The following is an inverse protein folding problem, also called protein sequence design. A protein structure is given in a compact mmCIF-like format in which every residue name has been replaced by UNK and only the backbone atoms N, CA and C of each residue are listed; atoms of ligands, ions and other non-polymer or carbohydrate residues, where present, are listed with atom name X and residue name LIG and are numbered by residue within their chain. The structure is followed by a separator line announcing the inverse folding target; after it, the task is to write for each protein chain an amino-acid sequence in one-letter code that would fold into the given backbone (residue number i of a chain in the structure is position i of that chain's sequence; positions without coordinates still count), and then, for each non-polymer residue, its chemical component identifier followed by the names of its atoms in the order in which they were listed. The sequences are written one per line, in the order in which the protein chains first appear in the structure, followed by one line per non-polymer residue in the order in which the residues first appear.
data_IF_566846258519
#
_entry.id   IF_566846258519
#
_cell.length_a   1.000
_cell.length_b   1.000
_cell.length_c   1.000
_cell.angle_alpha   90.00
_cell.angle_beta   90.00
_cell.angle_gamma   90.00
#
_symmetry.space_group_name_H-M   'P 1'
#
loop_
_entity.id
_entity.type
_entity.pdbx_description
1 polymer ?
#
# COMPACT_ATOMS: atom_id res chain seq x y z
N UNK A 1 -23.25 -41.31 20.15
CA UNK A 1 -24.55 -40.52 19.99
C UNK A 1 -24.94 -39.79 21.41
N UNK A 2 -24.41 -38.57 21.14
CA UNK A 2 -25.36 -37.48 21.85
C UNK A 2 -25.16 -37.31 23.35
N UNK A 3 -24.55 -35.75 23.87
CA UNK A 3 -24.85 -34.72 23.73
C UNK A 3 -24.18 -34.13 24.32
N UNK A 4 -24.57 -32.53 23.85
CA UNK A 4 -23.81 -31.21 24.16
C UNK A 4 -24.11 -30.58 25.39
N UNK A 5 -23.19 -30.05 25.91
CA UNK A 5 -23.47 -28.51 26.73
C UNK A 5 -22.53 -27.79 26.60
N UNK A 6 -23.23 -26.61 25.95
CA UNK A 6 -23.02 -25.30 25.60
C UNK A 6 -22.95 -24.55 27.24
N UNK A 7 -21.57 -23.81 27.33
CA UNK A 7 -21.58 -22.99 28.37
C UNK A 7 -21.55 -21.55 27.72
N UNK A 8 -22.76 -20.82 27.75
CA UNK A 8 -22.73 -19.48 27.98
C UNK A 8 -21.43 -19.01 28.93
N UNK A 9 -20.94 -17.82 28.77
CA UNK A 9 -20.25 -16.89 29.56
C UNK A 9 -20.47 -15.70 29.16
N UNK A 10 -21.62 -14.59 29.26
CA UNK A 10 -22.36 -13.42 29.21
C UNK A 10 -21.03 -12.56 30.27
N UNK A 11 -20.52 -11.73 29.63
CA UNK A 11 -20.50 -10.76 30.76
C UNK A 11 -19.31 -9.66 30.07
N UNK A 12 -19.57 -8.76 29.15
CA UNK A 12 -18.72 -7.33 28.80
C UNK A 12 -18.39 -6.60 29.69
N UNK A 13 -17.84 -6.63 30.64
CA UNK A 13 -17.39 -5.62 31.43
C UNK A 13 -16.21 -4.32 30.51
N UNK A 14 -16.72 -3.23 30.09
CA UNK A 14 -16.18 -1.88 29.32
C UNK A 14 -14.90 -1.86 30.67
N UNK A 15 -14.36 -1.17 30.34
CA UNK A 15 -13.08 -0.40 30.90
C UNK A 15 -12.25 0.59 30.30
N UNK A 16 -12.54 1.71 30.44
CA UNK A 16 -12.26 2.92 30.30
C UNK A 16 -11.05 2.89 30.83
N UNK A 17 -9.55 3.39 30.35
CA UNK A 17 -8.53 3.23 30.71
C UNK A 17 -7.98 4.62 30.16
N UNK A 18 -8.31 5.55 31.47
CA UNK A 18 -7.73 7.47 30.94
C UNK A 18 -5.91 7.04 31.38
N UNK A 19 -4.45 7.20 30.43
CA UNK A 19 -3.60 7.68 31.21
C UNK A 19 -2.54 7.03 32.06
N UNK A 20 -1.86 7.01 31.29
CA UNK A 20 0.05 7.15 31.27
C UNK A 20 0.66 6.25 32.55
N UNK A 21 1.93 5.73 31.81
CA UNK A 21 3.17 5.72 32.34
C UNK A 21 4.06 4.60 31.33
N UNK A 22 5.31 5.19 31.59
CA UNK A 22 6.92 4.39 31.39
C UNK A 22 6.68 2.88 31.19
N UNK A 23 7.23 2.31 30.84
CA UNK A 23 8.05 1.31 31.11
C UNK A 23 8.25 0.34 29.75
N UNK A 24 9.89 -0.36 29.50
CA UNK A 24 10.26 -0.53 28.84
C UNK A 24 9.32 -2.24 28.40
N UNK A 25 9.57 -2.24 26.91
CA UNK A 25 9.25 -3.59 26.11
C UNK A 25 10.15 -4.21 25.16
N UNK A 26 11.04 -5.20 25.51
CA UNK A 26 11.60 -6.23 23.97
C UNK A 26 10.25 -7.16 24.11
N UNK A 27 10.32 -7.45 22.56
CA UNK A 27 9.34 -8.28 21.97
C UNK A 27 8.54 -8.09 21.06
N UNK A 28 8.21 -8.55 19.61
CA UNK A 28 8.18 -8.32 18.44
C UNK A 28 6.20 -8.16 18.69
N UNK A 29 6.08 -6.61 18.41
CA UNK A 29 4.70 -6.29 18.10
C UNK A 29 4.23 -6.64 16.66
N UNK A 30 3.97 -8.15 16.87
CA UNK A 30 2.56 -8.69 16.04
C UNK A 30 1.67 -7.78 17.03
N UNK A 31 1.28 -6.42 16.11
CA UNK A 31 0.01 -5.89 17.12
C UNK A 31 -0.89 -5.97 16.10
N UNK A 32 -1.59 -7.58 16.88
CA UNK A 32 -3.16 -8.25 16.22
C UNK A 32 -3.90 -6.89 17.16
N UNK A 33 -4.45 -6.51 16.16
CA UNK A 33 -5.87 -5.84 16.03
C UNK A 33 -6.76 -6.95 16.54
N UNK A 34 -7.31 -6.85 17.76
CA UNK A 34 -7.91 -7.63 18.61
C UNK A 34 -9.58 -7.08 17.92
N UNK A 35 -9.28 -7.37 16.83
CA UNK A 35 -10.97 -7.66 16.19
C UNK A 35 -12.25 -6.76 17.05
N UNK A 36 -12.97 -5.51 16.95
CA UNK A 36 -13.77 -5.57 17.57
C UNK A 36 -14.81 -6.15 16.96
N UNK A 37 -16.01 -6.68 17.86
CA UNK A 37 -17.34 -7.28 16.88
C UNK A 37 -18.26 -6.22 16.50
N UNK A 38 -17.62 -6.63 14.89
CA UNK A 38 -18.80 -5.96 14.09
C UNK A 38 -16.91 -5.30 13.30
N UNK A 39 -17.57 -4.89 11.59
CA UNK A 39 -16.48 -4.21 10.73
C UNK A 39 -15.73 -3.06 11.18
N UNK A 40 -14.88 -2.40 10.97
CA UNK A 40 -14.65 -0.85 11.28
C UNK A 40 -15.27 0.04 10.89
N UNK A 41 -15.66 1.09 11.38
CA UNK A 41 -16.96 1.99 10.36
C UNK A 41 -16.31 3.35 10.78
N UNK A 42 -16.54 4.47 9.77
CA UNK A 42 -16.70 5.64 9.78
C UNK A 42 -17.02 5.98 11.58
N UNK A 43 -17.61 6.05 12.25
CA UNK A 43 -18.45 6.05 13.54
C UNK A 43 -17.37 5.76 14.86
N UNK A 44 -16.11 5.30 14.14
CA UNK A 44 -14.87 4.35 15.00
C UNK A 44 -14.00 5.61 14.98
N UNK A 45 -14.03 6.14 13.87
CA UNK A 45 -12.60 7.33 14.07
C UNK A 45 -12.73 8.33 14.84
N UNK A 46 -11.26 8.50 15.71
CA UNK A 46 -11.26 9.57 16.23
C UNK A 46 -10.01 10.52 15.59
N UNK A 47 -9.71 10.10 14.65
CA UNK A 47 -7.99 10.32 14.12
C UNK A 47 -8.35 9.34 12.64
N UNK A 48 -6.99 9.29 12.18
CA UNK A 48 -6.52 7.55 11.53
C UNK A 48 -6.96 6.52 11.97
N UNK A 49 -6.83 5.43 11.04
CA UNK A 49 -7.14 4.07 11.43
C UNK A 49 -6.10 3.69 12.15
N UNK A 50 -4.64 4.06 11.43
CA UNK A 50 -3.73 3.52 12.28
C UNK A 50 -2.67 5.09 12.66
N UNK A 51 -1.91 4.47 13.12
CA UNK A 51 -0.75 5.79 13.51
C UNK A 51 0.38 5.55 13.35
N UNK A 52 1.33 6.49 13.27
CA UNK A 52 2.67 6.27 12.84
C UNK A 52 3.45 5.82 13.62
N UNK A 53 3.08 5.53 14.70
CA UNK A 53 3.98 5.15 16.20
C UNK A 53 3.48 3.42 16.36
N UNK A 54 2.36 3.40 15.66
CA UNK A 54 2.35 2.08 15.29
C UNK A 54 2.80 0.73 14.30
N UNK A 55 3.16 1.76 13.53
CA UNK A 55 3.72 1.03 12.15
C UNK A 55 5.00 1.07 11.92
N UNK A 56 6.27 2.31 12.63
CA UNK A 56 7.54 2.13 12.49
C UNK A 56 7.89 1.99 13.62
N UNK A 57 8.70 1.01 14.15
CA UNK A 57 10.31 1.43 15.26
C UNK A 57 11.07 2.16 14.64
N UNK A 58 11.81 3.07 15.93
CA UNK A 58 12.63 3.74 16.13
C UNK A 58 13.91 3.15 15.10
N UNK A 59 14.35 2.13 15.00
CA UNK A 59 16.01 1.46 13.99
C UNK A 59 14.75 1.74 12.42
N UNK A 60 13.09 1.31 11.64
CA UNK A 60 13.14 1.77 10.92
C UNK A 60 13.05 2.57 10.14
N UNK A 61 13.29 4.13 11.28
CA UNK A 61 13.04 6.06 10.79
C UNK A 61 14.76 5.97 10.81
N UNK A 62 15.61 5.17 10.79
CA UNK A 62 17.25 5.58 10.89
C UNK A 62 17.91 5.26 9.30
N UNK A 63 17.81 6.59 8.61
CA UNK A 63 17.95 6.53 7.58
C UNK A 63 20.14 6.46 7.51
N UNK A 64 20.76 6.20 8.34
CA UNK A 64 21.78 5.78 8.03
C UNK A 64 22.38 4.43 8.90
N UNK A 65 22.81 3.45 8.32
CA UNK A 65 23.62 2.17 9.18
C UNK A 65 24.39 2.86 10.09
N UNK A 66 24.78 2.33 11.21
CA UNK A 66 26.32 1.66 11.84
C UNK A 66 26.90 0.65 10.70
N UNK A 67 28.04 1.19 10.72
CA UNK A 67 29.00 0.68 9.74
C UNK A 67 30.36 0.33 10.56
N UNK A 68 30.46 0.57 12.12
CA UNK A 68 31.81 0.20 13.27
C UNK A 68 32.21 -1.28 12.70
N UNK A 69 31.18 -2.15 13.00
CA UNK A 69 31.20 -3.63 12.50
C UNK A 69 30.51 -4.44 11.22
N UNK A 70 30.17 -3.59 10.30
CA UNK A 70 30.14 -3.98 8.84
C UNK A 70 30.69 -4.94 7.93
N UNK A 71 30.34 -5.79 7.63
CA UNK A 71 30.93 -6.76 6.85
C UNK A 71 31.13 -5.61 5.61
N UNK A 72 31.96 -6.02 4.73
CA UNK A 72 31.83 -5.49 3.08
C UNK A 72 31.65 -7.10 2.03
N UNK A 73 30.65 -6.88 1.45
CA UNK A 73 30.33 -7.88 0.56
C UNK A 73 30.41 -7.11 -1.32
N UNK A 74 31.87 -7.69 -1.98
CA UNK A 74 31.70 -7.22 -3.36
C UNK A 74 31.23 -8.41 -4.34
N UNK A 75 30.02 -7.89 -4.84
CA UNK A 75 29.22 -8.89 -6.04
C UNK A 75 30.12 -9.01 -6.93
N UNK A 76 30.04 -10.36 -7.32
CA UNK A 76 31.07 -11.06 -8.26
C UNK A 76 29.67 -11.79 -9.15
N UNK A 77 30.31 -12.04 -10.68
CA UNK A 77 29.36 -12.75 -11.60
C UNK A 77 28.96 -14.23 -11.19
N UNK A 78 27.71 -14.50 -11.16
CA UNK A 78 27.20 -16.17 -11.13
C UNK A 78 27.55 -16.39 -9.70
N UNK A 79 27.65 -15.49 -8.98
CA UNK A 79 27.73 -15.83 -7.30
C UNK A 79 26.13 -16.04 -6.49
N UNK A 80 26.31 -16.72 -5.81
CA UNK A 80 25.47 -16.51 -4.46
C UNK A 80 26.17 -16.61 -3.29
N UNK A 81 25.26 -14.82 -2.57
CA UNK A 81 26.07 -14.58 -1.62
C UNK A 81 25.45 -15.10 -0.42
N UNK A 82 25.46 -15.57 0.32
CA UNK A 82 24.71 -16.17 1.64
C UNK A 82 24.96 -15.66 3.11
N UNK A 83 24.11 -14.98 3.41
CA UNK A 83 24.31 -14.28 4.58
C UNK A 83 23.56 -15.31 6.30
N UNK A 84 23.81 -15.65 6.60
CA UNK A 84 23.55 -16.49 7.69
C UNK A 84 23.07 -16.18 9.40
N UNK A 85 23.85 -15.15 9.33
CA UNK A 85 23.88 -14.28 10.56
C UNK A 85 23.95 -12.98 10.65
N UNK A 86 23.04 -12.55 11.77
CA UNK A 86 23.06 -11.13 12.30
C UNK A 86 23.75 -10.43 11.97
N UNK A 87 23.84 -8.85 11.30
CA UNK A 87 24.90 -8.02 10.91
C UNK A 87 24.08 -7.26 9.93
N UNK A 88 25.63 -6.14 9.66
CA UNK A 88 25.55 -4.84 8.91
C UNK A 88 26.61 -5.69 7.68
N UNK A 89 25.88 -5.16 6.50
CA UNK A 89 26.76 -6.04 5.17
C UNK A 89 26.59 -4.52 3.89
N UNK A 90 27.59 -4.06 3.95
CA UNK A 90 27.97 -3.19 2.96
C UNK A 90 28.26 -4.23 1.27
N UNK A 91 26.94 -3.57 0.41
CA UNK A 91 27.02 -4.19 -0.89
C UNK A 91 27.51 -3.40 -1.84
N UNK A 92 28.80 -3.74 -2.40
CA UNK A 92 29.46 -2.79 -3.57
C UNK A 92 29.48 -4.02 -4.75
N UNK A 93 30.07 -3.05 -5.92
CA UNK A 93 30.44 -3.15 -7.01
C UNK A 93 29.51 -3.66 -7.90
N UNK A 94 29.89 -4.12 -9.22
CA UNK A 94 29.12 -4.75 -10.59
C UNK A 94 29.23 -6.26 -10.65
N UNK A 95 27.81 -6.91 -10.96
CA UNK A 95 27.52 -8.57 -10.89
C UNK A 95 26.33 -8.61 -12.16
N UNK A 96 26.64 -9.58 -12.74
CA UNK A 96 25.65 -10.28 -13.24
C UNK A 96 25.45 -11.19 -12.60
N UNK A 97 23.88 -12.00 -12.50
CA UNK A 97 23.40 -13.75 -12.15
C UNK A 97 24.23 -13.30 -10.77
N UNK A 98 24.08 -12.57 -9.60
CA UNK A 98 24.55 -12.84 -8.62
C UNK A 98 23.22 -12.42 -7.78
N UNK A 99 23.57 -13.20 -6.72
CA UNK A 99 21.58 -13.36 -5.39
C UNK A 99 22.58 -13.18 -4.42
N UNK A 100 22.19 -12.20 -3.42
CA UNK A 100 22.50 -11.85 -2.00
C UNK A 100 21.30 -12.56 -1.71
N UNK A 101 21.50 -13.92 -0.77
CA UNK A 101 20.56 -14.99 -0.08
C UNK A 101 20.71 -14.56 1.46
N UNK A 102 19.52 -14.02 2.15
CA UNK A 102 19.56 -13.85 3.25
C UNK A 102 18.57 -15.33 3.99
N UNK A 103 19.34 -16.40 4.81
CA UNK A 103 18.56 -17.36 5.49
C UNK A 103 19.60 -17.26 7.09
N UNK A 104 18.77 -16.63 7.99
CA UNK A 104 19.35 -16.48 9.30
C UNK A 104 18.83 -16.73 9.85
N UNK A 105 18.99 -16.75 11.26
CA UNK A 105 17.44 -17.13 12.48
C UNK A 105 16.58 -16.05 12.47
N UNK A 106 15.32 -16.72 12.74
CA UNK A 106 14.41 -15.98 12.94
C UNK A 106 14.34 -14.70 13.56
N UNK A 107 14.99 -14.57 14.53
CA UNK A 107 15.11 -13.27 15.58
C UNK A 107 16.50 -12.52 15.01
N UNK A 108 16.85 -12.82 14.01
CA UNK A 108 18.46 -12.24 13.39
C UNK A 108 17.45 -10.42 12.67
N UNK A 109 18.03 -9.51 12.66
CA UNK A 109 17.73 -8.32 11.74
C UNK A 109 19.00 -7.99 11.06
N UNK A 110 18.86 -8.33 9.52
CA UNK A 110 19.76 -8.11 8.94
C UNK A 110 19.81 -7.09 8.59
N UNK A 111 20.95 -5.81 7.92
CA UNK A 111 21.00 -4.63 7.47
C UNK A 111 22.09 -4.39 6.17
N UNK A 112 21.19 -4.68 5.14
CA UNK A 112 22.08 -4.54 4.08
C UNK A 112 22.27 -2.89 3.46
N UNK A 113 23.81 -2.42 3.56
CA UNK A 113 23.82 -1.27 2.80
C UNK A 113 23.94 -1.38 1.47
N UNK A 114 23.32 -0.44 0.83
CA UNK A 114 23.68 -0.70 -0.88
C UNK A 114 24.85 0.91 -1.21
N UNK A 115 26.02 0.28 -0.96
CA UNK A 115 27.11 1.15 -1.77
C UNK A 115 27.94 1.31 -3.25
N UNK A 116 26.87 1.82 -4.07
CA UNK A 116 27.47 2.07 -5.47
C UNK A 116 27.46 0.09 -5.57
N UNK A 117 26.17 -0.52 -5.62
CA UNK A 117 25.81 -1.66 -6.16
C UNK A 117 25.16 -1.90 -7.60
N UNK A 118 25.49 -2.84 -8.46
CA UNK A 118 24.99 -2.79 -9.31
C UNK A 118 24.59 -4.51 -9.57
N UNK A 119 23.92 -4.74 -9.77
CA UNK A 119 23.15 -6.41 -10.44
C UNK A 119 22.36 -6.37 -11.29
N UNK A 120 22.74 -7.41 -12.26
CA UNK A 120 21.85 -7.89 -13.57
C UNK A 120 21.68 -9.31 -13.31
N UNK A 121 20.49 -10.37 -12.71
CA UNK A 121 20.18 -11.15 -12.93
C UNK A 121 19.11 -11.53 -14.21
N UNK A 122 19.50 -12.66 -14.58
CA UNK A 122 18.15 -13.36 -15.96
C UNK A 122 16.84 -13.50 -15.57
N UNK A 123 17.23 -14.85 -14.22
CA UNK A 123 15.79 -15.33 -13.66
C UNK A 123 15.59 -15.44 -12.27
N UNK A 124 16.21 -14.68 -11.58
CA UNK A 124 16.38 -15.02 -9.61
C UNK A 124 16.40 -13.45 -9.13
N UNK A 125 16.16 -13.20 -8.04
CA UNK A 125 15.92 -12.11 -7.40
C UNK A 125 17.74 -11.74 -7.36
N UNK A 126 17.69 -10.25 -6.82
CA UNK A 126 18.98 -10.02 -6.90
C UNK A 126 19.33 -9.90 -5.20
N UNK A 127 18.38 -9.71 -4.08
CA UNK A 127 18.38 -9.67 -3.15
C UNK A 127 17.33 -11.07 -2.87
N UNK A 128 17.13 -12.29 -1.73
CA UNK A 128 16.12 -13.20 -1.99
C UNK A 128 16.45 -13.02 -0.06
N UNK A 129 15.05 -12.66 0.60
CA UNK A 129 15.22 -13.15 2.34
C UNK A 129 14.41 -14.47 2.60
N UNK A 130 15.33 -15.86 2.45
CA UNK A 130 14.34 -16.45 3.27
C UNK A 130 13.38 -17.09 4.47
N UNK A 131 14.79 -16.77 5.25
CA UNK A 131 14.26 -16.42 7.07
C UNK A 131 15.14 -15.46 7.50
N UNK A 132 14.79 -14.43 8.07
CA UNK A 132 15.28 -13.17 9.55
C UNK A 132 14.24 -12.90 10.36
N UNK A 133 14.41 -11.86 11.15
CA UNK A 133 13.28 -11.36 11.69
C UNK A 133 13.00 -10.15 11.03
N UNK A 134 14.23 -9.22 10.27
CA UNK A 134 13.89 -8.30 9.78
C UNK A 134 14.48 -8.17 9.02
N UNK A 135 14.67 -7.94 7.41
CA UNK A 135 15.74 -7.11 6.42
C UNK A 135 15.42 -5.58 6.25
N UNK A 136 16.88 -4.94 6.03
CA UNK A 136 16.72 -3.16 6.30
C UNK A 136 17.84 -3.39 5.03
N UNK A 137 17.50 -2.75 4.24
CA UNK A 137 17.94 -2.40 2.57
C UNK A 137 18.27 -0.69 2.71
N UNK A 138 19.75 -0.30 3.13
CA UNK A 138 19.85 1.15 3.40
C UNK A 138 20.44 1.34 2.67
N UNK A 139 20.18 2.52 1.73
CA UNK A 139 21.00 3.36 0.65
C UNK A 139 22.14 4.00 1.27
N UNK A 140 23.46 3.78 0.89
CA UNK A 140 24.31 5.01 1.44
C UNK A 140 24.24 6.27 1.06
N UNK A 141 24.54 7.76 1.16
CA UNK A 141 24.36 8.85 1.28
C UNK A 141 24.90 9.71 -0.52
N UNK A 142 24.24 9.62 -1.25
CA UNK A 142 24.40 10.29 -2.54
C UNK A 142 25.21 8.89 -3.24
N UNK A 143 25.15 7.46 -3.04
CA UNK A 143 25.18 6.18 -3.47
C UNK A 143 24.04 5.69 -4.80
N UNK A 144 24.60 5.34 -5.81
CA UNK A 144 23.50 5.21 -6.70
C UNK A 144 23.33 3.60 -6.80
N UNK A 145 22.56 2.98 -7.07
CA UNK A 145 22.44 1.43 -6.55
C UNK A 145 21.42 0.82 -7.84
N UNK A 146 21.67 -0.10 -8.64
CA UNK A 146 20.82 -1.12 -9.56
C UNK A 146 20.56 -2.07 -9.49
N UNK A 147 19.10 -2.66 -9.57
CA UNK A 147 19.48 -4.24 -9.11
C UNK A 147 18.11 -4.43 -9.86
N UNK A 148 18.15 -5.35 -10.94
CA UNK A 148 17.53 -5.11 -11.96
C UNK A 148 17.72 -7.12 -12.50
N UNK A 149 16.43 -7.62 -12.49
CA UNK A 149 16.16 -8.93 -13.34
C UNK A 149 15.01 -8.83 -15.12
N UNK A 150 16.08 -9.45 -15.68
CA UNK A 150 15.42 -9.13 -17.23
C UNK A 150 14.87 -10.21 -17.91
N UNK A 151 14.76 -11.78 -16.99
CA UNK A 151 13.39 -12.91 -18.08
C UNK A 151 13.14 -13.28 -16.72
N UNK A 152 12.45 -14.35 -17.22
CA UNK A 152 11.26 -15.06 -15.91
C UNK A 152 11.80 -15.66 -15.29
N UNK A 153 11.61 -15.31 -13.54
CA UNK A 153 11.39 -15.81 -12.61
C UNK A 153 11.66 -17.32 -12.09
N UNK A 154 12.44 -17.87 -12.04
CA UNK A 154 12.39 -19.17 -11.26
C UNK A 154 12.69 -19.21 -10.02
N UNK A 155 11.43 -20.44 -9.64
CA UNK A 155 10.81 -20.48 -8.28
C UNK A 155 12.07 -21.43 -7.94
N UNK A 156 11.55 -21.22 -6.13
CA UNK A 156 12.64 -21.39 -5.23
C UNK A 156 12.26 -22.87 -4.34
N UNK A 157 11.40 -23.99 -4.76
CA UNK A 157 10.75 -25.01 -4.08
C UNK A 157 9.32 -24.15 -4.66
N UNK A 158 8.27 -24.38 -3.82
CA UNK A 158 6.95 -23.50 -3.96
C UNK A 158 7.04 -22.33 -3.56
N UNK A 159 8.03 -21.49 -3.72
CA UNK A 159 8.31 -19.84 -3.57
C UNK A 159 8.18 -19.24 -5.09
N UNK A 160 7.66 -18.65 -5.17
CA UNK A 160 7.60 -17.95 -6.46
C UNK A 160 8.88 -17.20 -7.17
N UNK A 161 9.98 -16.22 -5.49
CA UNK A 161 10.16 -15.66 -5.88
C UNK A 161 10.68 -14.53 -6.70
N UNK A 162 9.46 -14.45 -7.40
CA UNK A 162 9.18 -13.37 -8.28
C UNK A 162 9.00 -12.00 -8.63
N UNK A 163 10.10 -11.24 -7.96
CA UNK A 163 10.42 -10.14 -7.72
C UNK A 163 12.28 -9.78 -7.40
N UNK A 164 12.50 -8.51 -8.10
CA UNK A 164 13.76 -8.52 -7.94
C UNK A 164 14.44 -8.47 -6.69
N UNK A 165 13.59 -7.68 -5.92
CA UNK A 165 14.42 -7.96 -3.81
C UNK A 165 12.71 -8.63 -4.10
N UNK A 166 13.07 -9.94 -3.42
CA UNK A 166 12.26 -10.70 -2.74
C UNK A 166 12.28 -11.44 -1.02
N UNK A 167 11.00 -10.95 -0.33
CA UNK A 167 11.80 -10.94 0.98
C UNK A 167 10.50 -12.27 1.61
N UNK A 168 11.22 -13.01 2.15
CA UNK A 168 9.58 -13.81 3.02
C UNK A 168 9.26 -13.36 4.26
N UNK A 169 9.90 -11.78 4.74
CA UNK A 169 9.94 -11.40 6.12
C UNK A 169 10.12 -9.71 5.63
N UNK A 170 9.41 -9.41 6.85
CA UNK A 170 9.31 -7.83 6.82
C UNK A 170 11.22 -7.35 6.55
N UNK A 171 10.10 -5.97 5.16
CA UNK A 171 11.30 -5.83 4.30
C UNK A 171 11.23 -3.96 4.79
N UNK A 172 12.71 -3.40 5.26
CA UNK A 172 12.35 -1.90 5.27
C UNK A 172 13.34 -1.54 4.15
N UNK A 173 13.00 -0.43 3.61
CA UNK A 173 13.87 0.25 2.83
C UNK A 173 13.91 1.90 3.26
N UNK A 174 15.06 1.94 3.19
CA UNK A 174 15.45 3.48 3.52
C UNK A 174 17.10 4.23 3.10
N UNK A 175 16.98 5.25 3.45
CA UNK A 175 18.64 5.62 3.26
C UNK A 175 19.01 6.84 2.71
N UNK A 176 19.97 7.49 2.44
CA UNK A 176 19.73 8.44 2.02
C UNK A 176 20.37 8.96 -0.23
N UNK A 177 20.99 7.71 -0.22
CA UNK A 177 21.02 7.68 -1.51
C UNK A 177 19.66 7.18 -2.59
N UNK A 178 20.28 6.84 -3.47
CA UNK A 178 19.04 6.01 -5.05
C UNK A 178 19.05 4.79 -4.75
N UNK A 179 17.62 4.01 -4.98
CA UNK A 179 17.61 2.84 -5.34
C UNK A 179 16.88 2.54 -6.89
N UNK A 180 17.38 1.83 -7.79
CA UNK A 180 16.62 1.41 -8.97
C UNK A 180 16.14 0.26 -8.77
N UNK A 181 14.79 -0.14 -9.42
CA UNK A 181 14.62 -1.54 -9.45
C UNK A 181 14.06 -2.17 -10.57
N UNK A 182 14.38 -3.26 -11.54
CA UNK A 182 13.77 -3.07 -13.22
C UNK A 182 13.39 -4.39 -13.15
N UNK A 183 12.21 -4.75 -13.09
CA UNK A 183 11.38 -6.49 -13.47
C UNK A 183 10.89 -6.25 -14.95
N UNK A 184 11.48 -7.07 -15.62
CA UNK A 184 10.99 -7.39 -17.24
C UNK A 184 10.06 -7.99 -17.43
N UNK A 185 9.76 -8.70 -16.17
CA UNK A 185 8.66 -10.16 -16.77
C UNK A 185 8.07 -10.09 -15.06
N UNK A 186 8.04 -9.34 -14.43
CA UNK A 186 7.56 -9.92 -12.59
C UNK A 186 7.07 -8.79 -11.46
N UNK A 187 7.78 -9.15 -10.19
CA UNK A 187 7.06 -7.75 -9.76
C UNK A 187 8.83 -7.28 -8.97
N UNK A 188 8.10 -5.78 -8.72
CA UNK A 188 9.59 -4.98 -8.92
C UNK A 188 10.10 -5.27 -7.80
N UNK A 189 9.74 -5.06 -5.91
CA UNK A 189 9.58 -5.71 -4.39
C UNK A 189 8.39 -6.12 -3.91
N UNK A 190 8.78 -7.02 -3.46
CA UNK A 190 8.54 -8.04 -3.18
C UNK A 190 8.09 -8.51 -1.56
N UNK A 191 7.17 -8.24 -0.41
CA UNK A 191 7.38 -8.56 0.51
C UNK A 191 6.10 -9.46 0.99
N UNK A 192 6.50 -10.64 1.90
CA UNK A 192 5.20 -11.62 2.25
C UNK A 192 4.96 -11.40 3.80
N UNK A 193 5.46 -10.27 4.34
CA UNK A 193 4.80 -9.42 5.02
C UNK A 193 4.73 -8.19 4.99
N UNK A 194 5.08 -7.02 6.21
CA UNK A 194 5.36 -5.92 5.82
C UNK A 194 6.10 -5.26 4.88
N UNK A 195 6.16 -4.51 3.73
CA UNK A 195 7.18 -3.32 3.26
C UNK A 195 6.70 -1.90 3.92
N UNK A 196 8.00 -1.63 4.44
CA UNK A 196 8.29 -0.44 4.90
C UNK A 196 9.37 0.42 3.89
N UNK A 197 8.89 2.13 3.93
CA UNK A 197 9.56 3.10 2.72
C UNK A 197 9.29 4.25 3.77
N UNK A 198 10.85 3.94 4.59
CA UNK A 198 11.23 5.55 5.77
C UNK A 198 11.85 6.59 4.92
N UNK A 199 12.22 6.59 4.08
CA UNK A 199 13.16 7.81 3.33
C UNK A 199 14.23 7.39 2.01
N UNK A 200 14.91 7.91 1.50
CA UNK A 200 15.79 7.98 -0.10
C UNK A 200 14.94 8.46 -0.81
N UNK A 201 15.97 7.94 -2.10
CA UNK A 201 15.52 7.80 -3.46
C UNK A 201 14.87 6.47 -4.21
N UNK A 202 13.29 6.04 -4.12
CA UNK A 202 13.04 4.58 -5.27
C UNK A 202 12.81 4.72 -6.41
N UNK A 203 13.24 4.39 -7.37
CA UNK A 203 12.32 3.97 -8.87
C UNK A 203 12.48 2.84 -9.08
N UNK A 204 11.19 2.63 -9.30
CA UNK A 204 10.90 0.69 -9.54
C UNK A 204 10.01 0.83 -10.63
N UNK A 205 10.23 0.15 -11.93
CA UNK A 205 10.09 -0.20 -13.19
C UNK A 205 9.54 -1.81 -12.82
N UNK A 206 8.33 -2.21 -13.24
CA UNK A 206 8.05 -3.88 -13.38
C UNK A 206 6.82 -4.13 -14.63
N UNK A 207 6.86 -5.28 -14.79
CA UNK A 207 5.90 -5.75 -15.59
C UNK A 207 4.24 -6.45 -15.08
N UNK A 208 5.04 -6.41 -13.42
CA UNK A 208 3.61 -6.76 -12.81
C UNK A 208 3.75 -6.00 -11.69
N UNK A 209 3.46 -6.15 -10.41
CA UNK A 209 3.16 -4.89 -9.59
C UNK A 209 4.63 -4.55 -8.78
N UNK A 210 4.71 -3.20 -9.13
CA UNK A 210 5.86 -2.57 -8.15
C UNK A 210 6.65 -2.83 -7.56
N UNK A 211 5.88 -2.53 -6.35
CA UNK A 211 5.68 -2.98 -5.13
C UNK A 211 4.57 -4.00 -4.63
N UNK A 212 4.69 -4.79 -4.26
CA UNK A 212 3.51 -6.22 -3.77
C UNK A 212 3.80 -6.21 -1.81
N UNK A 213 2.69 -6.51 -1.20
CA UNK A 213 3.06 -6.66 -0.07
C UNK A 213 1.85 -7.39 0.96
N UNK A 214 2.18 -8.98 1.48
CA UNK A 214 0.95 -9.44 1.84
C UNK A 214 0.70 -8.46 2.93
N UNK A 215 1.27 -8.32 3.50
CA UNK A 215 0.51 -7.74 5.09
C UNK A 215 0.03 -6.19 5.05
N UNK A 216 1.12 -5.34 4.50
CA UNK A 216 1.07 -4.25 4.16
C UNK A 216 2.15 -3.38 3.32
N UNK A 217 1.73 -2.05 2.67
CA UNK A 217 2.95 -1.35 2.36
C UNK A 217 2.99 0.02 3.53
N UNK A 218 3.93 0.79 4.32
CA UNK A 218 3.64 1.70 5.00
C UNK A 218 5.19 2.18 4.83
N UNK A 219 4.33 4.00 4.12
CA UNK A 219 5.22 4.67 3.99
C UNK A 219 5.39 5.93 4.38
N UNK A 220 6.35 6.11 5.26
CA UNK A 220 6.80 7.30 5.99
C UNK A 220 7.51 8.19 5.25
N UNK A 221 8.50 8.16 4.50
CA UNK A 221 8.87 9.37 3.73
C UNK A 221 9.44 9.27 2.11
N UNK A 222 10.14 9.72 1.46
CA UNK A 222 10.90 9.41 0.56
C UNK A 222 10.71 10.29 -0.73
N UNK A 223 11.35 9.83 -1.70
CA UNK A 223 11.25 10.15 -3.45
C UNK A 223 11.06 9.28 -3.93
N UNK A 224 9.43 8.72 -4.39
CA UNK A 224 9.05 6.90 -5.08
C UNK A 224 8.30 7.29 -6.87
N UNK A 225 9.47 6.81 -7.09
CA UNK A 225 8.65 7.20 -8.64
C UNK A 225 8.55 5.56 -8.87
N UNK A 226 6.78 5.06 -9.28
CA UNK A 226 6.78 3.70 -9.95
C UNK A 226 6.36 3.31 -11.27
N UNK A 227 6.58 2.63 -12.08
CA UNK A 227 6.12 2.60 -13.28
C UNK A 227 5.37 1.04 -13.74
N UNK A 228 4.51 0.83 -13.21
CA UNK A 228 3.87 -0.77 -13.42
C UNK A 228 3.12 -1.05 -14.95
N UNK A 229 2.90 -2.22 -15.03
CA UNK A 229 2.16 -2.80 -15.98
C UNK A 229 1.05 -3.76 -15.33
N UNK A 230 0.88 -3.70 -13.96
CA UNK A 230 -0.82 -4.31 -13.62
C UNK A 230 -0.26 -2.91 -12.43
N UNK A 231 -0.21 -3.55 -10.81
CA UNK A 231 -0.67 -2.52 -10.16
C UNK A 231 1.27 -1.55 -9.67
N UNK A 232 0.53 -0.28 -9.05
CA UNK A 232 2.09 0.60 -8.89
C UNK A 232 2.28 -0.48 -7.48
N UNK A 233 1.39 -0.12 -6.29
CA UNK A 233 1.62 -0.43 -4.76
C UNK A 233 -0.01 -2.00 -4.83
N UNK A 234 0.59 -2.25 -4.64
CA UNK A 234 -0.71 -3.30 -4.29
C UNK A 234 -0.21 -4.36 -2.55
N UNK A 235 -0.94 -4.59 -1.65
CA UNK A 235 -1.27 -4.63 -0.57
C UNK A 235 -2.41 -5.90 -0.49
N UNK A 236 -2.06 -7.13 -0.40
CA UNK A 236 -3.25 -8.23 -0.17
C UNK A 236 -2.97 -9.33 0.66
N UNK A 237 -3.68 -10.26 1.79
CA UNK A 237 -3.27 -10.60 2.43
C UNK A 237 -4.85 -11.83 2.31
N UNK A 238 -4.64 -12.90 1.95
CA UNK A 238 -5.97 -13.55 1.75
C UNK A 238 -5.96 -14.74 3.21
N UNK A 239 -5.40 -14.35 4.23
CA UNK A 239 -5.71 -15.23 5.25
C UNK A 239 -6.37 -14.44 6.40
N UNK A 240 -6.06 -13.36 6.64
CA UNK A 240 -6.57 -11.96 7.42
C UNK A 240 -7.13 -11.12 6.63
N UNK A 241 -8.03 -10.69 6.69
CA UNK A 241 -9.09 -9.76 5.61
C UNK A 241 -8.58 -8.62 6.97
N UNK A 242 -8.17 -8.05 7.76
CA UNK A 242 -7.61 -6.88 8.50
C UNK A 242 -6.37 -6.65 7.84
N UNK A 243 -5.47 -7.13 7.27
CA UNK A 243 -4.45 -6.81 6.63
C UNK A 243 -4.68 -6.27 5.05
N UNK A 244 -3.22 -6.39 4.49
CA UNK A 244 -3.45 -5.70 2.76
C UNK A 244 -3.79 -4.15 3.29
N UNK A 245 -3.23 -3.77 3.73
CA UNK A 245 -3.53 -2.19 3.83
C UNK A 245 -2.13 -1.57 3.33
N UNK A 246 -2.26 0.03 3.31
CA UNK A 246 -1.24 0.71 2.39
C UNK A 246 -2.00 1.75 3.44
N UNK A 247 -0.54 2.53 4.26
CA UNK A 247 -0.27 3.66 4.43
C UNK A 247 0.33 4.90 4.09
N UNK A 248 0.65 5.80 4.04
CA UNK A 248 1.22 6.59 3.46
C UNK A 248 1.35 7.87 4.44
N UNK A 249 2.68 8.43 5.46
CA UNK A 249 2.78 9.43 6.09
C UNK A 249 3.36 10.86 5.37
N UNK A 250 3.83 11.12 4.33
CA UNK A 250 4.64 11.22 4.04
C UNK A 250 5.16 11.71 2.20
N UNK A 251 6.28 12.31 1.96
CA UNK A 251 7.33 11.74 0.65
C UNK A 251 6.44 12.95 -0.26
N UNK A 252 6.97 12.68 -1.26
CA UNK A 252 6.50 12.61 -2.93
C UNK A 252 6.49 11.60 -3.55
N UNK A 253 5.61 11.03 -3.91
CA UNK A 253 4.78 10.19 -4.91
C UNK A 253 4.63 9.87 -6.16
N UNK A 254 5.17 9.70 -6.94
CA UNK A 254 5.13 9.49 -8.88
C UNK A 254 4.62 7.86 -8.99
N UNK A 255 3.25 7.79 -9.45
CA UNK A 255 2.60 6.42 -9.36
C UNK A 255 1.89 6.15 -10.69
N UNK A 256 3.02 5.50 -11.74
CA UNK A 256 1.50 4.99 -12.83
C UNK A 256 1.90 3.79 -12.85
N UNK A 257 0.55 3.52 -13.32
CA UNK A 257 0.11 1.97 -13.47
C UNK A 257 -0.60 1.38 -14.71
N UNK A 258 -0.69 0.32 -14.81
CA UNK A 258 -1.83 -0.25 -16.12
C UNK A 258 -2.90 -0.65 -15.59
N UNK A 259 -2.99 -0.96 -14.72
CA UNK A 259 -3.93 -1.49 -13.51
C UNK A 259 -4.39 -0.45 -12.52
N UNK A 260 -3.72 -0.61 -11.41
CA UNK A 260 -4.59 0.31 -10.16
C UNK A 260 -2.90 0.85 -9.81
N UNK A 261 -3.31 2.30 -9.34
CA UNK A 261 -1.94 2.84 -9.22
C UNK A 261 -1.47 2.63 -7.74
N UNK A 262 -2.82 2.91 -6.66
CA UNK A 262 -2.67 2.05 -5.19
C UNK A 262 -3.61 1.07 -4.80
N UNK A 263 -3.39 -0.12 -4.97
CA UNK A 263 -4.06 -0.68 -4.43
C UNK A 263 -4.46 -1.36 -3.06
N UNK A 264 -5.25 -1.49 -1.82
CA UNK A 264 -4.89 -2.05 -0.69
C UNK A 264 -6.16 -2.46 -0.33
N UNK A 265 -6.24 -4.06 -0.12
CA UNK A 265 -7.50 -4.94 -0.05
C UNK A 265 -8.26 -3.87 1.01
N UNK A 266 -7.44 -3.74 2.35
CA UNK A 266 -8.48 -3.50 3.55
C UNK A 266 -8.72 -1.58 3.04
N UNK A 267 -7.64 -0.97 3.06
CA UNK A 267 -7.96 0.25 3.56
C UNK A 267 -6.36 0.63 3.43
N UNK A 268 -6.69 2.16 2.69
CA UNK A 268 -5.84 3.18 1.88
C UNK A 268 -6.07 4.05 3.31
N UNK A 269 -4.90 5.05 3.72
CA UNK A 269 -4.76 5.81 4.79
C UNK A 269 -3.81 6.71 4.18
N UNK A 270 -3.97 8.28 3.90
CA UNK A 270 -3.32 9.53 3.24
C UNK A 270 -3.03 9.92 4.39
N UNK A 271 -1.75 10.43 5.03
CA UNK A 271 -1.78 11.46 6.18
C UNK A 271 -1.21 12.75 5.48
N UNK A 272 -0.38 12.36 4.93
CA UNK A 272 0.67 13.74 4.32
C UNK A 272 0.79 13.36 2.83
N UNK A 273 1.60 14.23 2.27
CA UNK A 273 2.54 14.08 1.31
C UNK A 273 2.44 15.07 -0.39
N UNK A 274 3.28 14.82 -1.15
CA UNK A 274 2.96 15.24 -2.89
C UNK A 274 2.44 13.78 -3.43
N UNK A 275 1.47 13.39 -3.63
CA UNK A 275 1.06 12.41 -4.43
C UNK A 275 0.67 12.56 -5.30
N UNK A 276 1.36 12.39 -6.67
CA UNK A 276 0.61 12.13 -8.11
C UNK A 276 0.65 10.45 -8.48
N UNK A 277 -0.56 10.06 -8.87
CA UNK A 277 -1.35 8.64 -9.25
C UNK A 277 -1.93 8.69 -11.07
N UNK A 278 -1.67 7.58 -11.64
CA UNK A 278 -2.28 7.18 -12.85
C UNK A 278 -2.45 5.92 -12.77
N UNK A 279 -3.82 5.14 -12.86
CA UNK A 279 -3.75 3.70 -12.98
C UNK A 279 -5.20 3.69 -14.17
N UNK A 280 -5.45 2.37 -14.07
CA UNK A 280 -6.88 2.15 -14.40
C UNK A 280 -8.22 3.01 -13.37
N UNK A 281 -7.74 2.50 -12.00
CA UNK A 281 -8.41 2.95 -10.69
C UNK A 281 -7.08 3.80 -10.44
N UNK A 282 -7.22 4.63 -10.01
CA UNK A 282 -6.15 5.87 -8.99
C UNK A 282 -5.65 5.10 -7.95
N UNK A 283 -6.93 5.15 -7.17
CA UNK A 283 -6.92 4.83 -5.76
C UNK A 283 -7.99 3.34 -5.16
N UNK A 284 -7.55 2.88 -4.84
CA UNK A 284 -8.31 1.22 -4.43
C UNK A 284 -8.42 0.77 -3.44
N UNK A 285 -9.29 0.71 -2.60
CA UNK A 285 -9.69 -0.24 -1.65
C UNK A 285 -10.58 -0.26 -0.55
N UNK A 286 -11.19 -1.00 0.16
CA UNK A 286 -12.52 -1.25 0.85
C UNK A 286 -12.36 0.03 1.88
N UNK A 287 -11.88 0.41 2.56
CA UNK A 287 -11.46 1.93 3.07
C UNK A 287 -10.49 2.61 2.78
N UNK A 288 -10.70 4.03 1.84
CA UNK A 288 -10.17 5.04 1.45
C UNK A 288 -10.18 6.26 1.82
N UNK A 289 -8.71 6.47 2.99
CA UNK A 289 -9.18 7.64 4.02
C UNK A 289 -8.01 8.65 3.72
N UNK A 290 -8.34 9.97 3.28
CA UNK A 290 -7.05 11.24 2.97
C UNK A 290 -7.42 11.88 4.10
N UNK A 291 -6.97 12.21 4.99
CA UNK A 291 -6.19 12.47 6.30
C UNK A 291 -5.89 14.14 5.66
N UNK A 292 -4.45 14.02 4.80
CA UNK A 292 -3.87 15.51 4.44
C UNK A 292 -2.82 15.49 3.12
N UNK A 293 -1.87 16.20 2.97
CA UNK A 293 -1.14 16.19 1.69
C UNK A 293 -2.13 17.02 0.27
N UNK A 294 -1.28 16.74 -0.66
CA UNK A 294 -1.52 16.98 -2.00
C UNK A 294 -2.09 15.92 -2.75
N UNK A 295 -2.56 15.37 -3.07
CA UNK A 295 -3.23 14.09 -3.96
C UNK A 295 -3.44 14.31 -4.99
N UNK A 296 -2.98 13.64 -6.17
CA UNK A 296 -3.31 14.40 -7.62
C UNK A 296 -3.43 12.76 -8.34
N UNK A 297 -4.88 12.91 -8.53
CA UNK A 297 -5.80 11.40 -8.92
C UNK A 297 -5.32 11.70 -10.01
N UNK A 298 -5.33 10.39 -11.49
CA UNK A 298 -5.91 10.09 -12.07
C UNK A 298 -5.99 8.76 -12.94
N UNK A 299 -7.30 8.88 -12.82
CA UNK A 299 -8.49 7.66 -13.31
C UNK A 299 -8.41 6.96 -15.17
N UNK A 300 -8.81 6.16 -15.74
CA UNK A 300 -9.40 5.77 -17.18
C UNK A 300 -10.62 4.92 -16.50
N UNK A 301 -10.85 4.51 -15.57
CA UNK A 301 -11.95 3.89 -14.92
C UNK A 301 -12.42 5.29 -14.01
N UNK A 302 -12.23 4.93 -12.59
CA UNK A 302 -12.36 5.42 -11.63
C UNK A 302 -10.76 6.61 -11.11
N UNK A 303 -11.54 7.45 -10.65
CA UNK A 303 -10.15 8.48 -9.63
C UNK A 303 -9.98 7.68 -8.12
N UNK A 304 -11.05 7.82 -7.37
CA UNK A 304 -10.72 7.01 -6.49
C UNK A 304 -11.93 5.80 -5.71
N UNK A 305 -11.82 4.85 -5.91
CA UNK A 305 -12.97 3.73 -5.54
C UNK A 305 -12.68 3.16 -4.21
N UNK A 306 -14.10 2.91 -3.48
CA UNK A 306 -14.06 2.26 -2.44
C UNK A 306 -14.52 1.04 -2.46
N UNK A 307 -14.17 0.08 -2.29
CA UNK A 307 -14.94 -1.26 -2.99
C UNK A 307 -15.57 -2.69 -1.92
N UNK A 308 -15.97 -3.29 -2.17
CA UNK A 308 -16.23 -4.08 -1.02
C UNK A 308 -15.15 -5.49 -1.19
N UNK A 309 -14.14 -5.17 -0.49
CA UNK A 309 -12.97 -6.26 -0.83
C UNK A 309 -12.69 -7.13 0.50
N UNK A 310 -12.95 -6.40 1.52
CA UNK A 310 -12.84 -6.37 2.98
C UNK A 310 -13.95 -6.64 3.74
N UNK A 311 -14.21 -7.56 4.92
CA UNK A 311 -15.17 -7.56 5.16
C UNK A 311 -14.92 -7.37 6.65
N UNK A 312 -13.70 -6.68 7.09
CA UNK A 312 -12.98 -6.01 8.21
C UNK A 312 -13.07 -4.78 8.26
N UNK A 313 -14.00 -3.73 7.34
CA UNK A 313 -13.87 -2.17 7.24
C UNK A 313 -15.02 -2.10 6.41
N UNK A 314 -15.83 -1.17 6.88
CA UNK A 314 -16.88 -0.57 6.00
C UNK A 314 -16.46 -0.18 4.83
N UNK A 315 -17.32 -0.34 3.81
CA UNK A 315 -16.98 0.20 2.35
C UNK A 315 -17.13 1.93 2.10
N UNK A 316 -16.24 2.34 2.46
CA UNK A 316 -15.82 4.01 1.82
C UNK A 316 -15.22 4.26 1.32
N UNK A 317 -15.09 5.47 1.29
CA UNK A 317 -14.02 7.18 0.74
C UNK A 317 -14.43 7.64 1.68
N UNK A 318 -13.45 8.41 2.38
CA UNK A 318 -13.37 9.38 3.29
C UNK A 318 -12.13 10.66 2.77
N UNK A 319 -12.64 11.55 2.78
CA UNK A 319 -11.66 13.11 2.60
C UNK A 319 -12.03 13.90 3.53
N UNK A 320 -10.97 13.77 4.95
CA UNK A 320 -10.82 14.45 5.60
C UNK A 320 -10.38 15.94 5.54
N UNK A 321 -9.27 15.85 4.94
CA UNK A 321 -8.16 16.82 4.52
C UNK A 321 -7.49 17.00 3.31
N UNK A 322 -6.71 17.84 3.11
CA UNK A 322 -5.60 18.23 2.20
C UNK A 322 -6.35 18.87 0.86
N UNK A 323 -5.36 18.78 -0.36
CA UNK A 323 -5.85 19.14 -1.40
C UNK A 323 -6.04 18.04 -2.23
N UNK A 324 -6.90 17.59 -3.34
CA UNK A 324 -6.99 16.46 -3.81
C UNK A 324 -7.78 16.68 -4.96
N UNK A 325 -7.33 16.08 -5.96
CA UNK A 325 -7.28 16.77 -7.15
C UNK A 325 -7.49 15.43 -8.07
N UNK A 326 -8.74 15.50 -8.44
CA UNK A 326 -8.97 13.94 -9.68
C UNK A 326 -9.69 14.43 -10.56
N UNK A 327 -9.06 13.79 -11.78
CA UNK A 327 -9.60 13.67 -13.03
C UNK A 327 -9.91 12.24 -13.17
N UNK A 328 -10.84 12.06 -14.53
CA UNK A 328 -11.45 11.16 -14.97
C UNK A 328 -11.43 11.14 -16.51
N UNK A 329 -11.23 10.38 -17.15
CA UNK A 329 -11.92 10.36 -18.60
C UNK A 329 -12.87 10.27 -19.27
N UNK A 330 -13.50 9.77 -19.89
CA UNK A 330 -14.53 9.72 -20.62
C UNK A 330 -14.77 8.35 -20.90
N UNK A 331 -16.34 7.39 -20.56
CA UNK A 331 -16.77 6.24 -19.89
C UNK A 331 -17.79 5.72 -19.17
N UNK A 332 -18.28 5.21 -18.36
CA UNK A 332 -18.52 4.73 -17.25
C UNK A 332 -17.11 5.13 -16.59
N UNK A 333 -16.98 6.55 -15.24
CA UNK A 333 -15.92 6.30 -14.97
C UNK A 333 -16.16 7.49 -13.73
N UNK A 334 -16.41 7.43 -12.63
CA UNK A 334 -16.55 8.39 -11.48
C UNK A 334 -15.24 8.48 -10.90
N UNK A 335 -15.44 10.15 -10.29
CA UNK A 335 -13.93 10.88 -10.01
C UNK A 335 -13.91 9.80 -8.43
N UNK A 336 -15.33 9.78 -7.85
CA UNK A 336 -14.84 9.71 -6.51
C UNK A 336 -16.12 8.19 -6.61
N UNK A 337 -15.79 6.95 -6.33
CA UNK A 337 -16.40 6.04 -6.56
C UNK A 337 -16.54 5.29 -5.07
N UNK A 338 -17.64 4.72 -4.32
CA UNK A 338 -18.09 3.90 -3.42
C UNK A 338 -18.73 3.05 -3.43
N UNK A 339 -19.12 1.56 -3.49
CA UNK A 339 -19.69 0.36 -3.17
C UNK A 339 -20.52 0.43 -1.95
N UNK A 340 -19.87 1.63 -1.26
CA UNK A 340 -20.51 1.71 0.32
C UNK A 340 -20.58 3.39 0.37
N UNK A 341 -20.42 3.98 1.04
CA UNK A 341 -20.07 5.41 1.82
C UNK A 341 -19.33 6.20 1.55
N UNK A 342 -19.91 7.53 1.07
CA UNK A 342 -18.86 9.04 1.22
C UNK A 342 -18.82 10.12 1.77
N UNK A 343 -17.70 10.07 2.34
CA UNK A 343 -17.70 10.84 3.66
C UNK A 343 -16.96 12.20 3.38
N UNK A 344 -17.31 13.10 3.42
CA UNK A 344 -16.09 14.78 3.04
C UNK A 344 -16.43 15.74 4.73
N UNK A 345 -15.35 15.58 5.41
CA UNK A 345 -15.46 16.39 6.60
C UNK A 345 -14.51 17.69 6.67
N UNK A 346 -13.40 17.49 5.57
CA UNK A 346 -12.89 18.64 5.15
C UNK A 346 -11.91 18.50 3.92
N UNK A 347 -10.78 19.82 3.64
CA UNK A 347 -9.99 19.90 2.25
C UNK A 347 -10.37 20.50 0.94
N UNK A 348 -9.63 20.83 0.26
CA UNK A 348 -10.49 21.25 -0.85
C UNK A 348 -9.50 20.24 -2.09
N UNK A 349 -11.18 19.38 -2.54
CA UNK A 349 -11.48 18.69 -3.44
C UNK A 349 -11.59 19.65 -4.92
N UNK A 350 -10.63 18.75 -5.97
CA UNK A 350 -11.35 19.39 -7.08
C UNK A 350 -11.43 18.19 -8.55
N UNK A 351 -12.56 18.14 -8.64
CA UNK A 351 -12.93 17.13 -9.22
C UNK A 351 -12.86 17.79 -11.25
N UNK A 352 -12.28 17.27 -12.39
CA UNK A 352 -12.43 17.04 -13.75
C UNK A 352 -12.95 15.61 -14.09
N UNK A 353 -14.76 15.71 -14.13
CA UNK A 353 -14.84 14.35 -14.82
C UNK A 353 -15.80 14.58 -16.22
N UNK A 354 -16.07 13.92 -16.86
CA UNK A 354 -17.14 14.26 -18.17
C UNK A 354 -18.39 13.93 -17.40
N UNK A 355 -18.58 12.67 -16.45
CA UNK A 355 -19.70 11.78 -16.76
C UNK A 355 -20.36 12.06 -15.14
N UNK A 356 -19.46 11.47 -13.78
CA UNK A 356 -20.02 11.70 -12.62
C UNK A 356 -18.86 11.83 -11.87
N UNK A 357 -18.89 13.06 -10.46
CA UNK A 357 -18.42 13.24 -10.02
C UNK A 357 -18.63 12.57 -8.64
N UNK A 358 -19.32 11.74 -8.54
CA UNK A 358 -20.11 11.02 -7.32
C UNK A 358 -20.80 9.96 -7.62
N UNK A 359 -20.22 8.70 -7.19
CA UNK A 359 -21.61 7.48 -7.40
C UNK A 359 -21.15 7.16 -5.97
N UNK A 360 -22.37 6.43 -5.10
CA UNK A 360 -22.35 5.81 -4.50
C UNK A 360 -23.15 5.03 -4.03
N UNK A 361 -23.30 3.60 -3.77
CA UNK A 361 -24.79 2.62 -3.30
C UNK A 361 -25.28 2.99 -1.58
N UNK A 362 -24.53 3.58 -0.78
CA UNK A 362 -24.73 3.76 0.80
C UNK A 362 -25.11 5.47 0.75
N UNK A 363 -24.43 5.77 1.76
CA UNK A 363 -24.83 7.33 1.81
C UNK A 363 -23.41 7.86 1.84
N UNK A 364 -24.36 9.73 1.85
CA UNK A 364 -23.31 10.50 1.59
C UNK A 364 -23.20 11.28 2.80
N UNK A 365 -22.17 11.53 3.06
CA UNK A 365 -22.03 13.19 4.39
C UNK A 365 -21.37 13.86 3.70
N UNK A 366 -21.23 15.59 3.41
CA UNK A 366 -20.74 16.31 3.90
C UNK A 366 -20.77 16.97 4.85
N UNK A 367 -19.89 17.54 5.60
CA UNK A 367 -19.64 18.28 6.41
C UNK A 367 -18.62 19.24 6.64
N UNK A 368 -17.49 19.16 5.99
CA UNK A 368 -16.44 20.48 5.88
C UNK A 368 -16.37 20.16 4.62
N UNK A 369 -15.04 21.04 4.34
CA UNK A 369 -14.80 20.96 2.87
C UNK A 369 -14.93 22.17 2.05
N UNK A 370 -14.06 22.02 0.45
CA UNK A 370 -14.69 22.69 -0.48
C UNK A 370 -14.67 21.79 -1.74
N UNK A 371 -15.60 21.65 -2.58
CA UNK A 371 -15.84 21.24 -3.46
C UNK A 371 -16.05 21.60 -4.70
N UNK A 372 -14.89 21.92 -5.97
CA UNK A 372 -14.94 22.08 -6.87
C UNK A 372 -15.26 21.07 -8.10
N UNK A 373 -16.36 20.97 -9.08
CA UNK A 373 -16.65 20.01 -10.16
C UNK A 373 -16.53 20.67 -11.06
N UNK A 374 -15.44 20.71 -11.95
CA UNK A 374 -15.50 21.23 -13.62
C UNK A 374 -15.45 22.97 -13.71
N UNK A 375 -14.76 23.61 -12.18
CA UNK A 375 -14.22 24.65 -12.40
C UNK A 375 -15.83 25.56 -11.38
N UNK A 376 -16.56 24.83 -10.87
CA UNK A 376 -17.70 25.10 -10.44
C UNK A 376 -17.75 24.68 -8.53
N UNK A 377 -17.78 25.41 -7.66
CA UNK A 377 -18.14 25.31 -6.25
C UNK A 377 -19.42 24.74 -6.15
N UNK A 378 -19.70 23.19 -5.12
CA UNK A 378 -20.92 22.73 -5.32
C UNK A 378 -21.14 22.52 -3.68
N UNK A 379 -22.58 22.80 -3.44
CA UNK A 379 -22.93 22.68 -2.05
C UNK A 379 -23.22 21.50 -1.13
N UNK A 380 -22.26 20.46 -1.43
CA UNK A 380 -22.55 18.92 -1.23
C UNK A 380 -22.12 17.83 -2.22
N UNK A 381 -22.36 16.85 -1.77
CA UNK A 381 -22.26 15.30 -2.55
C UNK A 381 -23.27 15.43 -3.12
N UNK A 382 -23.43 15.22 -4.42
CA UNK A 382 -24.98 14.27 -5.21
C UNK A 382 -24.52 13.44 -6.17
N UNK A 383 -25.58 12.89 -5.76
CA UNK A 383 -24.91 11.22 -6.81
C UNK A 383 -25.77 11.70 -7.85
N UNK A 384 -24.25 11.50 -8.96
CA UNK A 384 -24.75 11.57 -10.59
C UNK A 384 -25.79 10.97 -10.54
N UNK A 385 -27.84 10.55 -10.60
CA UNK A 385 -28.65 10.40 -11.36
C UNK A 385 -28.12 10.18 -12.94
N UNK A 386 -27.45 8.96 -13.27
CA UNK A 386 -27.61 8.38 -14.46
C UNK A 386 -28.86 8.60 -15.04
N UNK A 387 -29.36 9.69 -16.02
CA UNK A 387 -30.28 9.82 -16.50
C UNK A 387 -31.26 8.89 -17.58
N UNK A 388 -31.71 7.91 -16.45
CA UNK A 388 -33.30 7.55 -16.85
C UNK A 388 -34.29 8.67 -17.06
N UNK A 389 -34.13 9.13 -18.48
CA UNK A 389 -34.72 9.89 -18.58
C UNK A 389 -36.64 9.37 -18.23
N UNK A 390 -37.31 10.28 -17.57
CA UNK A 390 -38.36 10.23 -17.42
C UNK A 390 -38.92 10.91 -18.10
N UNK A 391 -39.17 10.20 -19.47
CA UNK A 391 -40.48 10.68 -20.73
C UNK A 391 -42.02 10.41 -19.76
N UNK A 392 -42.31 12.28 -19.08
CA UNK A 392 -43.60 11.81 -19.80
C UNK A 392 -44.28 11.61 -20.52
N UNK A 393 -44.93 10.44 -20.67
CA UNK A 393 -45.49 10.42 -21.72
C UNK A 393 -46.49 9.06 -21.65
N UNK A 394 -47.78 8.87 -21.20
CA UNK A 394 -48.85 8.02 -21.14
C UNK A 394 -48.97 6.98 -22.50
N UNK A 395 -48.28 6.25 -22.52
CA UNK A 395 -49.52 5.16 -23.05
C UNK A 395 -49.12 3.30 -22.79
N UNK A 396 -50.19 2.66 -22.40
CA UNK A 396 -49.95 1.12 -21.48
C UNK A 396 -49.39 0.40 -22.58
N UNK A 397 -49.32 -0.76 -22.15
CA UNK A 397 -49.37 -2.15 -22.54
C UNK A 397 -48.36 -3.33 -22.03
N UNK A 398 -48.59 -4.12 -20.81
CA UNK A 398 -48.48 -5.38 -20.69
C UNK A 398 -47.25 -6.09 -21.13
N UNK A 399 -46.44 -6.70 -20.24
CA UNK A 399 -45.92 -8.02 -20.19
C UNK A 399 -44.14 -8.35 -20.79
N UNK A 400 -43.66 -9.43 -19.27
CA UNK A 400 -42.73 -10.14 -19.49
C UNK A 400 -41.20 -9.90 -19.81
N UNK A 401 -40.33 -9.97 -19.05
CA UNK A 401 -39.47 -10.93 -18.42
C UNK A 401 -38.05 -10.67 -19.13
N UNK A 402 -37.17 -11.05 -18.53
CA UNK A 402 -35.63 -11.86 -18.62
C UNK A 402 -34.57 -10.68 -17.80
N UNK A 403 -34.31 -11.18 -16.83
CA UNK A 403 -32.73 -10.99 -15.79
C UNK A 403 -32.03 -11.36 -17.28
N UNK A 404 -30.84 -10.05 -17.34
CA UNK A 404 -29.20 -10.56 -17.22
C UNK A 404 -28.55 -9.21 -16.72
#
# INVERSE_FOLDING_TARGET
MNSSSARSFSGAQSRTLTGGMTGGFTGGMTGGYSAKAGAFSYADLTGGIVTSDELFSKRDLKQTADLEEAETVTVKNRQTVTITEEGVYILKGSASNCTVKIEADKEAKIQLVLDGVSVTNDSFPAIYAVSADKVFVTTTEGSKNTLTVTGTFKADGETGTDAVIYSKEDLVLNGKGTLTVTSSKGNGITSKDDLKITGGTLTVTAQLDALEANDSIVIYDGTITVNSKKDGLHAENDDDDSLGYIWIGGGTLSVTASDDAIHGTSFIQIDDGKITVSGAEGIEGTYVQINGGTVNVTGTDDGINGADKSSAYETAVEIAGGTVNVSVGQGDTDAIDSNGNIYVSGGTINITSAMSAFDYDGTASCTGGTITVNGQTVNGITASMMGGGMQTGSFGGMIRGGRR
#
